data_IF_314317914227
#
_entry.id   IF_314317914227
#
_cell.length_a   1.000
_cell.length_b   1.000
_cell.length_c   1.000
_cell.angle_alpha   90.00
_cell.angle_beta   90.00
_cell.angle_gamma   90.00
#
_symmetry.space_group_name_H-M   'P 1'
#
loop_
_entity.id
_entity.type
_entity.pdbx_description
1 polymer ?
#
# COMPACT_ATOMS: atom_id res chain seq x y z
N UNK A 1 32.45 38.28 9.46
CA UNK A 1 31.22 36.64 9.96
C UNK A 1 30.21 36.18 8.91
N UNK A 2 30.01 36.87 8.03
CA UNK A 2 29.14 36.45 7.27
C UNK A 2 29.22 35.29 5.91
N UNK A 3 30.44 35.73 5.60
CA UNK A 3 31.21 34.78 4.49
C UNK A 3 30.88 33.09 5.02
N UNK A 4 31.50 32.81 5.90
CA UNK A 4 31.86 31.56 6.22
C UNK A 4 30.31 30.26 6.32
N UNK A 5 29.41 30.90 7.20
CA UNK A 5 28.07 30.02 7.11
C UNK A 5 27.47 30.36 5.84
N UNK A 6 27.18 30.89 5.09
CA UNK A 6 27.20 30.83 3.56
C UNK A 6 27.55 30.11 2.31
N UNK A 7 29.37 29.83 3.01
CA UNK A 7 29.71 28.73 2.30
C UNK A 7 29.13 27.29 2.94
N UNK A 8 28.96 27.29 4.26
CA UNK A 8 28.51 26.07 4.84
C UNK A 8 27.37 25.95 4.65
N UNK A 9 26.56 26.45 4.28
CA UNK A 9 25.01 26.32 3.79
C UNK A 9 23.96 25.96 5.25
N UNK A 10 24.13 27.15 6.13
CA UNK A 10 23.87 27.22 7.45
C UNK A 10 22.40 28.58 7.29
N UNK A 11 21.39 28.18 7.18
CA UNK A 11 20.90 29.14 8.03
C UNK A 11 20.90 29.65 9.45
N UNK A 12 20.62 31.42 9.37
CA UNK A 12 21.29 31.66 10.91
C UNK A 12 19.89 32.70 11.26
N UNK A 13 18.83 31.84 11.83
CA UNK A 13 17.90 33.18 12.50
C UNK A 13 17.42 33.43 14.17
N UNK A 14 17.46 34.63 14.29
CA UNK A 14 16.97 34.86 15.24
C UNK A 14 15.30 34.86 16.24
N UNK A 15 15.59 34.17 16.98
CA UNK A 15 14.16 33.28 17.44
C UNK A 15 13.84 34.25 18.88
N UNK A 16 14.91 34.82 19.86
CA UNK A 16 14.08 35.72 20.97
C UNK A 16 15.46 36.54 20.73
N UNK A 17 15.28 38.03 21.84
CA UNK A 17 16.50 38.85 22.12
C UNK A 17 17.54 38.56 22.57
N UNK A 18 17.99 37.39 22.81
CA UNK A 18 19.58 36.43 23.07
C UNK A 18 19.84 35.31 22.25
N UNK A 19 18.83 34.67 21.71
CA UNK A 19 18.42 33.22 20.82
C UNK A 19 19.11 33.69 19.77
N UNK A 20 19.74 32.68 18.88
CA UNK A 20 19.75 32.22 17.67
C UNK A 20 19.51 30.97 17.59
N UNK A 21 19.26 31.00 16.21
CA UNK A 21 18.70 29.42 15.42
C UNK A 21 19.89 29.23 14.77
N UNK A 22 20.32 28.15 14.50
CA UNK A 22 21.49 28.10 13.46
C UNK A 22 21.07 26.73 12.78
N UNK A 23 20.38 26.51 11.47
CA UNK A 23 19.54 25.56 10.65
C UNK A 23 20.62 25.17 9.78
N UNK A 24 20.84 23.94 9.17
CA UNK A 24 21.31 23.53 7.97
C UNK A 24 20.52 23.46 7.12
N UNK A 25 20.78 24.77 5.74
CA UNK A 25 19.51 24.67 4.88
C UNK A 25 18.89 23.89 3.82
N UNK A 26 20.28 22.76 3.91
CA UNK A 26 20.07 21.57 2.89
C UNK A 26 18.83 20.44 3.83
N UNK A 27 19.28 20.15 4.99
CA UNK A 27 18.10 19.26 5.78
C UNK A 27 17.31 20.23 6.12
N UNK A 28 17.00 21.54 6.12
CA UNK A 28 15.89 22.13 6.83
C UNK A 28 14.43 21.93 5.94
N UNK A 29 14.73 21.93 4.29
CA UNK A 29 13.73 21.95 3.61
C UNK A 29 13.54 21.09 2.34
N UNK A 30 14.72 20.76 2.38
CA UNK A 30 14.80 19.68 0.49
C UNK A 30 14.51 18.79 0.87
N UNK A 31 15.12 17.95 1.96
CA UNK A 31 14.82 16.17 2.00
C UNK A 31 13.05 16.21 2.06
N UNK A 32 12.11 17.04 2.89
CA UNK A 32 11.03 17.35 2.80
C UNK A 32 10.38 17.49 1.29
N UNK A 33 10.90 18.15 0.72
CA UNK A 33 10.51 19.20 -0.38
C UNK A 33 10.11 17.64 -1.31
N UNK A 34 11.52 17.24 -1.37
CA UNK A 34 12.06 16.38 -2.91
C UNK A 34 10.81 14.93 -2.30
N UNK A 35 11.02 14.48 -1.07
CA UNK A 35 10.08 13.29 -0.72
C UNK A 35 8.41 13.48 -0.94
N UNK A 36 7.84 15.07 -0.84
CA UNK A 36 6.77 15.37 -1.44
C UNK A 36 6.70 15.30 -2.92
N UNK A 37 7.74 15.57 -3.69
CA UNK A 37 7.29 15.75 -5.30
C UNK A 37 7.49 14.30 -5.71
N UNK A 38 8.56 13.41 -4.72
CA UNK A 38 9.00 12.07 -5.36
C UNK A 38 6.94 11.86 -5.23
N UNK A 39 6.38 11.60 -3.87
CA UNK A 39 5.09 11.77 -4.02
C UNK A 39 3.93 11.96 -4.83
N UNK A 40 4.01 13.12 -5.60
CA UNK A 40 3.86 13.75 -6.29
C UNK A 40 3.87 12.94 -7.96
N UNK A 41 4.86 12.86 -8.81
CA UNK A 41 5.48 11.96 -9.17
C UNK A 41 4.60 10.45 -9.15
N UNK A 42 4.79 10.02 -8.16
CA UNK A 42 3.60 8.79 -8.08
C UNK A 42 2.57 8.50 -8.41
N UNK A 43 1.89 9.37 -7.62
CA UNK A 43 0.18 9.64 -8.35
C UNK A 43 0.44 10.19 -9.56
N UNK A 44 0.96 11.04 -9.94
CA UNK A 44 0.65 11.30 -11.44
C UNK A 44 1.24 10.15 -12.63
N UNK A 45 1.84 9.67 -12.17
CA UNK A 45 2.37 7.89 -12.81
C UNK A 45 0.95 6.92 -12.64
N UNK A 46 0.39 7.31 -11.69
CA UNK A 46 -0.63 5.97 -11.23
C UNK A 46 -2.08 6.47 -12.39
N UNK A 47 -2.13 7.96 -11.70
CA UNK A 47 -2.73 8.77 -12.81
C UNK A 47 -3.04 8.38 -14.06
N UNK A 48 -1.71 8.66 -14.59
CA UNK A 48 -1.30 8.34 -16.24
C UNK A 48 -1.92 6.40 -16.53
N UNK A 49 -0.97 5.50 -16.18
CA UNK A 49 -1.18 4.35 -16.32
C UNK A 49 -2.88 3.96 -15.59
N UNK A 50 -3.40 4.86 -14.91
CA UNK A 50 -5.28 4.38 -14.92
C UNK A 50 -6.22 4.85 -16.10
N UNK A 51 -5.71 6.16 -16.17
CA UNK A 51 -6.30 7.27 -16.97
C UNK A 51 -6.67 6.13 -18.66
N UNK A 52 -5.66 5.34 -18.99
CA UNK A 52 -5.80 4.41 -19.87
C UNK A 52 -6.74 3.66 -19.99
N UNK A 53 -7.25 2.80 -18.51
CA UNK A 53 -8.71 2.30 -18.73
C UNK A 53 -9.67 2.73 -17.93
N UNK A 54 -9.76 3.99 -17.80
CA UNK A 54 -10.49 4.91 -17.74
C UNK A 54 -10.89 4.37 -15.71
N UNK A 55 -10.40 3.92 -15.56
CA UNK A 55 -9.70 3.81 -13.73
C UNK A 55 -9.63 4.93 -12.86
N UNK A 56 -9.75 5.30 -11.71
CA UNK A 56 -9.12 6.14 -10.83
C UNK A 56 -7.61 5.69 -10.15
N UNK A 57 -6.78 6.88 -9.96
CA UNK A 57 -5.38 6.40 -9.79
C UNK A 57 -5.43 5.58 -8.33
N UNK A 58 -4.33 4.67 -8.40
CA UNK A 58 -3.99 3.51 -7.27
C UNK A 58 -5.37 2.48 -7.28
N UNK A 59 -6.33 2.11 -8.34
CA UNK A 59 -7.57 1.40 -8.35
C UNK A 59 -6.87 0.17 -8.03
N UNK A 60 -5.69 -0.20 -8.61
CA UNK A 60 -5.13 -1.51 -8.31
C UNK A 60 -4.47 -2.18 -6.84
N UNK A 61 -4.06 -0.71 -6.63
CA UNK A 61 -3.29 -0.89 -5.07
C UNK A 61 -4.21 -1.09 -3.67
N UNK A 62 -5.50 -0.38 -4.27
CA UNK A 62 -7.23 -0.35 -3.70
C UNK A 62 -7.53 -1.61 -3.84
N UNK A 63 -7.67 -2.52 -4.96
CA UNK A 63 -8.16 -3.59 -5.22
C UNK A 63 -7.62 -4.83 -4.40
N UNK A 64 -6.06 -4.83 -4.67
CA UNK A 64 -5.37 -5.26 -3.72
C UNK A 64 -5.58 -5.47 -2.21
N UNK A 65 -5.70 -4.51 -1.78
CA UNK A 65 -6.03 -4.08 -0.08
C UNK A 65 -7.50 -4.67 0.20
N UNK A 66 -8.27 -4.19 -0.63
CA UNK A 66 -9.76 -5.05 -0.59
C UNK A 66 -9.70 -6.55 -0.87
N UNK A 67 -9.06 -6.81 -1.48
CA UNK A 67 -8.84 -8.26 -1.25
C UNK A 67 -8.28 -9.20 -0.47
N UNK A 68 -7.13 -8.81 0.34
CA UNK A 68 -6.70 -8.83 1.62
C UNK A 68 -7.27 -8.81 2.69
N UNK A 69 -8.11 -7.69 2.52
CA UNK A 69 -9.49 -7.26 3.66
C UNK A 69 -10.75 -8.79 3.60
N UNK A 70 -10.87 -8.62 2.11
CA UNK A 70 -12.10 -9.53 2.07
C UNK A 70 -11.31 -11.06 2.25
N UNK A 71 -10.28 -11.86 2.53
CA UNK A 71 -9.62 -12.41 2.37
C UNK A 71 -9.17 -13.06 3.91
N UNK A 72 -9.31 -12.35 4.51
CA UNK A 72 -9.05 -12.48 6.23
C UNK A 72 -10.99 -12.36 6.57
N UNK A 73 -11.38 -11.43 6.33
CA UNK A 73 -12.97 -10.76 6.96
C UNK A 73 -13.92 -12.02 6.54
N UNK A 74 -13.91 -12.45 5.39
CA UNK A 74 -14.81 -12.80 4.70
C UNK A 74 -14.04 -14.36 3.57
N UNK A 75 -14.05 -14.85 4.06
CA UNK A 75 -12.83 -16.11 2.92
C UNK A 75 -13.80 -16.62 2.33
N UNK A 76 -15.05 -17.21 3.10
CA UNK A 76 -15.73 -18.24 2.34
C UNK A 76 -16.50 -17.13 1.22
N UNK A 77 -16.56 -16.12 0.75
CA UNK A 77 -17.69 -15.67 0.04
C UNK A 77 -16.50 -15.36 -1.26
N UNK A 78 -15.34 -15.68 -1.69
CA UNK A 78 -14.61 -15.55 -2.84
C UNK A 78 -14.95 -17.13 -3.24
N UNK A 79 -14.73 -18.29 -2.34
CA UNK A 79 -14.43 -19.62 -2.09
C UNK A 79 -15.71 -19.95 -2.21
N UNK A 80 -16.45 -19.54 -2.17
CA UNK A 80 -18.24 -20.13 -2.30
C UNK A 80 -18.60 -19.91 -3.37
N UNK A 81 -17.86 -19.03 -4.03
CA UNK A 81 -18.60 -18.57 -5.26
C UNK A 81 -17.56 -19.32 -6.47
N UNK A 82 -16.54 -19.86 -6.11
CA UNK A 82 -15.64 -20.71 -7.09
C UNK A 82 -16.55 -21.63 -7.27
N UNK A 83 -17.21 -22.74 -5.86
CA UNK A 83 -17.00 -23.98 -5.20
C UNK A 83 -18.91 -23.98 -5.89
N UNK A 84 -19.73 -22.98 -6.09
CA UNK A 84 -21.12 -23.01 -6.74
C UNK A 84 -20.66 -23.20 -8.12
N UNK A 85 -19.14 -22.69 -8.85
CA UNK A 85 -18.97 -23.01 -10.38
C UNK A 85 -18.71 -24.14 -10.39
N UNK A 86 -18.18 -25.03 -9.40
CA UNK A 86 -17.60 -26.24 -8.80
C UNK A 86 -18.60 -27.01 -9.32
N UNK A 87 -19.89 -26.65 -8.63
CA UNK A 87 -20.86 -28.03 -8.60
C UNK A 87 -21.45 -27.67 -9.82
N UNK A 88 -22.00 -26.75 -10.84
CA UNK A 88 -22.50 -26.49 -11.57
C UNK A 88 -21.81 -27.39 -12.87
N UNK A 89 -20.53 -27.11 -12.91
CA UNK A 89 -19.72 -28.62 -13.56
C UNK A 89 -19.79 -29.66 -13.55
N UNK A 90 -19.47 -29.74 -12.41
CA UNK A 90 -19.26 -31.66 -12.44
C UNK A 90 -21.09 -31.98 -12.36
N UNK A 91 -21.88 -31.12 -11.80
CA UNK A 91 -23.28 -32.01 -11.97
C UNK A 91 -23.95 -31.89 -13.73
N UNK A 92 -22.79 -31.46 -14.50
CA UNK A 92 -23.64 -31.04 -16.30
C UNK A 92 -23.18 -32.81 -16.46
N UNK A 93 -24.49 -33.29 -17.51
CA UNK A 93 -24.55 -34.40 -17.88
C UNK A 93 -23.37 -34.53 -18.66
N UNK A 94 -23.01 -34.01 -19.60
CA UNK A 94 -22.00 -34.22 -20.75
C UNK A 94 -20.35 -34.20 -19.77
N UNK A 95 -20.36 -33.62 -18.28
CA UNK A 95 -18.74 -33.93 -17.32
C UNK A 95 -19.31 -35.00 -16.73
N UNK A 96 -20.43 -35.77 -16.30
CA UNK A 96 -20.69 -36.81 -16.04
C UNK A 96 -20.26 -37.98 -16.81
N UNK A 97 -20.91 -38.04 -18.24
CA UNK A 97 -20.42 -38.82 -18.67
C UNK A 97 -18.97 -39.16 -18.99
N UNK A 98 -17.93 -38.12 -19.12
CA UNK A 98 -16.95 -37.88 -19.65
C UNK A 98 -15.72 -38.37 -18.55
N UNK A 99 -16.35 -37.87 -17.28
CA UNK A 99 -15.67 -38.34 -16.28
C UNK A 99 -16.85 -39.19 -14.85
N UNK A 100 -17.44 -40.19 -15.08
CA UNK A 100 -18.28 -41.05 -14.48
C UNK A 100 -17.78 -41.22 -12.88
N UNK A 101 -16.39 -41.47 -12.62
CA UNK A 101 -15.79 -41.89 -11.36
C UNK A 101 -15.60 -40.36 -10.44
N UNK A 102 -16.02 -39.22 -10.91
CA UNK A 102 -15.59 -38.23 -10.01
C UNK A 102 -16.76 -37.45 -9.22
N UNK A 103 -16.70 -37.89 -8.20
CA UNK A 103 -17.61 -37.45 -6.81
C UNK A 103 -17.05 -36.27 -7.19
N UNK A 104 -18.85 -35.80 -6.18
CA UNK A 104 -18.79 -34.52 -5.72
C UNK A 104 -18.13 -34.22 -4.83
N UNK A 105 -16.83 -33.15 -4.29
CA UNK A 105 -16.61 -32.95 -3.47
C UNK A 105 -16.79 -31.67 -2.76
N UNK A 106 -16.77 -32.23 -1.30
CA UNK A 106 -17.48 -31.66 -0.15
C UNK A 106 -17.15 -30.15 -0.05
N UNK A 107 -17.69 -28.96 0.12
CA UNK A 107 -17.65 -27.67 0.61
C UNK A 107 -16.06 -27.95 1.34
N UNK A 108 -16.06 -28.53 2.99
CA UNK A 108 -15.06 -28.59 3.54
C UNK A 108 -13.67 -29.30 3.59
N UNK A 109 -14.05 -29.69 2.22
CA UNK A 109 -12.34 -30.13 1.62
C UNK A 109 -12.14 -29.58 0.37
N UNK A 110 -13.12 -28.88 -0.56
CA UNK A 110 -12.39 -27.79 -1.39
C UNK A 110 -12.23 -26.67 -0.86
N UNK A 111 -12.63 -26.22 0.31
CA UNK A 111 -12.21 -25.19 0.80
C UNK A 111 -10.55 -24.91 1.46
N UNK A 112 -10.03 -26.17 1.66
CA UNK A 112 -8.81 -26.24 2.62
C UNK A 112 -7.69 -25.33 2.02
N UNK A 113 -7.31 -26.24 0.52
CA UNK A 113 -6.66 -25.57 -0.48
C UNK A 113 -6.18 -24.24 -0.55
N UNK A 114 -7.40 -23.50 -0.65
CA UNK A 114 -7.87 -21.61 -0.97
C UNK A 114 -7.96 -21.71 -0.30
N UNK A 115 -8.47 -21.86 1.39
CA UNK A 115 -7.85 -21.41 2.83
C UNK A 115 -6.48 -21.41 3.13
N UNK A 116 -5.37 -21.84 2.47
CA UNK A 116 -4.11 -22.15 2.61
C UNK A 116 -3.31 -21.58 1.36
N UNK A 117 -3.62 -21.11 0.51
CA UNK A 117 -2.70 -20.68 -0.32
C UNK A 117 -3.08 -19.34 -0.16
N UNK A 118 -4.63 -18.70 0.47
CA UNK A 118 -5.08 -17.16 0.86
C UNK A 118 -4.28 -16.37 2.19
N UNK A 119 -3.26 -17.49 3.40
CA UNK A 119 -2.22 -17.42 4.21
C UNK A 119 -1.52 -15.86 3.68
N UNK A 120 -0.88 -16.03 2.34
CA UNK A 120 -0.12 -14.59 2.07
C UNK A 120 -1.01 -13.67 2.41
N UNK A 121 -2.19 -13.42 1.77
CA UNK A 121 -3.48 -12.26 2.00
C UNK A 121 -3.53 -11.81 3.42
N UNK A 122 -3.62 -13.48 4.31
CA UNK A 122 -3.93 -12.12 5.36
C UNK A 122 -1.93 -11.88 6.08
N UNK A 123 -1.00 -12.85 5.79
CA UNK A 123 -0.09 -11.77 6.41
C UNK A 123 0.35 -10.57 5.90
N UNK A 124 0.18 -10.15 4.04
CA UNK A 124 0.24 -9.11 4.14
C UNK A 124 -1.12 -7.91 4.39
N UNK A 125 -1.86 -8.64 5.27
CA UNK A 125 -3.39 -7.68 5.42
C UNK A 125 -2.40 -7.20 7.27
N UNK A 126 -1.90 -7.82 7.51
CA UNK A 126 -1.05 -7.54 8.60
C UNK A 126 -0.33 -5.64 8.62
N UNK A 127 0.45 -5.93 7.51
CA UNK A 127 1.67 -5.26 6.82
C UNK A 127 0.49 -3.87 6.33
N UNK A 128 -0.43 -4.17 6.07
CA UNK A 128 -1.04 -2.67 5.49
C UNK A 128 -1.35 -1.68 6.19
N UNK A 129 -1.80 -1.55 7.78
CA UNK A 129 -1.81 -0.54 8.80
C UNK A 129 0.29 -0.06 8.32
N UNK A 130 1.14 -0.56 8.59
CA UNK A 130 2.26 -0.66 9.13
C UNK A 130 2.80 0.29 7.65
N UNK A 131 2.86 -0.52 6.90
CA UNK A 131 3.23 0.84 5.57
C UNK A 131 2.43 1.90 5.25
N UNK A 132 1.46 1.94 5.47
CA UNK A 132 0.03 3.17 5.14
C UNK A 132 0.39 4.11 6.47
N UNK A 133 1.06 3.95 7.44
CA UNK A 133 1.79 4.72 8.27
C UNK A 133 2.56 5.23 8.14
N UNK A 134 3.60 4.31 7.60
CA UNK A 134 4.93 4.97 6.68
C UNK A 134 5.03 5.92 5.84
N UNK A 135 4.27 5.91 5.24
CA UNK A 135 3.98 6.80 4.65
C UNK A 135 3.26 8.21 4.48
N UNK A 136 2.41 7.85 5.42
CA UNK A 136 1.76 8.72 6.18
C UNK A 136 2.39 9.88 6.91
N UNK A 137 3.68 9.37 7.27
CA UNK A 137 4.82 9.92 7.95
C UNK A 137 5.91 10.70 7.55
N UNK A 138 6.32 9.64 6.11
CA UNK A 138 7.10 10.70 5.19
C UNK A 138 6.16 11.91 4.45
N UNK A 139 5.13 11.51 4.47
CA UNK A 139 4.71 12.60 3.86
C UNK A 139 4.38 13.97 4.39
N UNK A 140 4.12 13.62 5.90
CA UNK A 140 3.87 14.38 7.23
C UNK A 140 5.36 14.63 7.71
N UNK A 141 6.46 14.12 7.18
CA UNK A 141 8.11 14.53 7.75
C UNK A 141 8.01 15.92 8.55
N UNK A 142 8.76 16.05 9.62
CA UNK A 142 8.51 16.71 10.89
C UNK A 142 9.78 17.44 10.47
N UNK A 143 10.00 18.70 10.71
CA UNK A 143 10.27 20.15 10.14
C UNK A 143 11.83 19.58 11.08
N UNK A 144 13.10 19.30 10.90
CA UNK A 144 14.09 19.09 11.82
C UNK A 144 14.43 20.98 12.48
N UNK A 145 14.65 20.54 13.98
CA UNK A 145 14.84 21.55 14.74
C UNK A 145 16.50 21.92 14.58
N UNK A 146 16.48 23.21 14.15
CA UNK A 146 17.84 23.63 14.57
C UNK A 146 18.59 23.73 15.76
N UNK A 147 19.90 23.89 15.96
CA UNK A 147 20.58 23.93 17.14
C UNK A 147 20.30 25.38 17.59
N UNK A 148 19.58 25.53 18.55
CA UNK A 148 19.85 27.15 19.32
C UNK A 148 20.67 27.29 20.87
N UNK A 149 21.30 28.23 20.60
CA UNK A 149 22.53 28.73 21.15
C UNK A 149 22.15 30.30 21.94
#
# INVERSE_FOLDING_TARGET
>A
MSKTYNTLKYSIRQCGEDEIEIRNAFFDGYSRGFIRLLFIGIFCMSLYQNAKYNKPPFSYEFSAVKEDFEAVFNPDKRIKRVYDRYIKVVSDPEYIRDFPNKKLQPYEEFKKPYIERGKWNRIRFFFHPIWISFLLFLFFLPRPRGIRV
#
